data_IF_664195858269
#
_entry.id   IF_664195858269
#
_cell.length_a   1.000
_cell.length_b   1.000
_cell.length_c   1.000
_cell.angle_alpha   90.00
_cell.angle_beta   90.00
_cell.angle_gamma   90.00
#
_symmetry.space_group_name_H-M   'P 1'
#
loop_
_entity.id
_entity.type
_entity.pdbx_description
1 polymer ?
#
# COMPACT_ATOMS: atom_id res chain seq x y z
N UNK A 1 -17.19 -18.26 -16.64
CA UNK A 1 -16.50 -17.67 -17.88
C UNK A 1 -15.63 -16.90 -17.06
N UNK A 2 -14.75 -16.39 -17.83
CA UNK A 2 -14.03 -15.60 -17.19
C UNK A 2 -13.92 -14.43 -17.75
N UNK A 3 -14.42 -14.01 -17.33
CA UNK A 3 -14.62 -12.34 -17.99
C UNK A 3 -13.00 -11.74 -18.35
N UNK A 4 -13.08 -11.32 -19.45
CA UNK A 4 -11.70 -10.88 -20.06
C UNK A 4 -11.68 -9.27 -20.16
N UNK A 5 -10.95 -9.07 -18.90
CA UNK A 5 -11.14 -7.64 -18.72
C UNK A 5 -10.32 -6.34 -20.11
N UNK A 6 -11.42 -5.80 -20.49
CA UNK A 6 -11.19 -4.84 -21.58
C UNK A 6 -9.98 -3.94 -21.62
N UNK A 7 -8.75 -4.35 -21.87
CA UNK A 7 -8.17 -3.15 -21.49
C UNK A 7 -8.21 -1.79 -21.86
N UNK A 8 -7.77 -0.61 -21.04
CA UNK A 8 -8.54 0.40 -21.12
C UNK A 8 -8.12 1.29 -22.46
N UNK A 9 -8.78 2.23 -22.88
CA UNK A 9 -8.24 2.77 -24.06
C UNK A 9 -7.00 4.09 -23.85
N UNK A 10 -7.41 4.42 -22.39
CA UNK A 10 -6.05 5.13 -21.70
C UNK A 10 -4.69 3.64 -21.45
N UNK A 11 -5.08 3.12 -21.18
CA UNK A 11 -3.72 1.89 -21.15
C UNK A 11 -2.34 2.24 -21.91
N UNK A 12 -1.09 2.61 -21.66
CA UNK A 12 -0.06 2.58 -22.62
C UNK A 12 -0.26 1.86 -23.12
N UNK A 13 0.49 1.75 -24.61
CA UNK A 13 0.33 0.56 -25.90
C UNK A 13 2.09 -0.33 -24.85
N UNK A 14 3.12 0.63 -24.01
CA UNK A 14 3.99 -0.24 -23.93
C UNK A 14 4.35 -0.03 -22.11
N UNK A 15 4.43 -0.75 -21.56
CA UNK A 15 5.00 -0.63 -20.38
C UNK A 15 6.43 -0.25 -21.03
N UNK A 16 7.27 1.00 -19.35
CA UNK A 16 7.82 1.49 -19.51
C UNK A 16 8.98 0.05 -18.48
N UNK A 17 9.88 -0.03 -18.92
CA UNK A 17 10.76 -0.74 -17.80
C UNK A 17 11.37 0.10 -16.79
N UNK A 18 11.06 0.13 -15.23
CA UNK A 18 11.12 0.74 -14.63
C UNK A 18 12.51 0.11 -14.38
N UNK A 19 13.82 0.63 -13.93
CA UNK A 19 14.89 0.70 -13.26
C UNK A 19 14.90 0.56 -12.32
N UNK A 20 15.58 -0.46 -11.34
CA UNK A 20 15.94 -0.48 -9.88
C UNK A 20 16.59 0.81 -9.60
N UNK A 21 15.72 1.47 -8.14
CA UNK A 21 16.55 2.81 -7.78
C UNK A 21 17.54 2.20 -6.65
N UNK A 22 18.31 2.66 -6.46
CA UNK A 22 19.41 2.69 -5.48
C UNK A 22 19.05 2.65 -4.14
N UNK A 23 19.01 2.17 -3.14
CA UNK A 23 18.30 2.27 -1.72
C UNK A 23 16.79 2.22 -1.28
N UNK A 24 16.37 1.72 -2.58
CA UNK A 24 15.14 1.25 -2.69
C UNK A 24 14.65 0.10 -3.02
N UNK A 25 14.42 -1.24 -2.24
CA UNK A 25 13.63 -2.42 -1.97
C UNK A 25 12.45 -2.63 -2.33
N UNK A 26 12.00 -3.19 -3.59
CA UNK A 26 10.75 -3.44 -4.13
C UNK A 26 10.10 -5.17 -4.27
N UNK A 27 9.13 -5.13 -2.92
CA UNK A 27 8.76 -6.93 -3.02
C UNK A 27 7.06 -6.09 -3.61
N UNK A 28 6.22 -7.61 -4.49
CA UNK A 28 4.99 -7.33 -4.85
C UNK A 28 4.56 -9.37 -4.15
N UNK A 29 3.59 -8.97 -3.24
CA UNK A 29 2.74 -10.50 -2.72
C UNK A 29 1.29 -10.30 -3.39
N UNK A 30 1.09 -11.52 -3.62
CA UNK A 30 -0.34 -11.68 -3.65
C UNK A 30 -0.74 -11.97 -2.57
N UNK A 31 -2.01 -11.87 -1.84
CA UNK A 31 -2.51 -11.86 -0.47
C UNK A 31 -3.95 -12.42 -0.90
N UNK A 32 -4.35 -13.06 -2.17
CA UNK A 32 -5.62 -12.94 -2.27
C UNK A 32 -6.65 -12.31 -2.15
N UNK A 33 -6.38 -11.27 -1.98
CA UNK A 33 -7.70 -9.81 -1.92
C UNK A 33 -8.80 -10.20 -2.85
N UNK A 34 -8.13 -10.64 -3.79
CA UNK A 34 -8.53 -10.42 -5.42
C UNK A 34 -9.35 -12.08 -5.76
N UNK A 35 -10.28 -12.87 -6.16
CA UNK A 35 -11.13 -13.26 -6.61
C UNK A 35 -9.95 -14.01 -7.55
N UNK A 36 -8.41 -13.49 -8.03
CA UNK A 36 -8.01 -13.49 -8.94
C UNK A 36 -6.76 -13.79 -8.72
N UNK A 37 -5.64 -14.53 -9.33
CA UNK A 37 -4.17 -14.76 -8.83
C UNK A 37 -3.81 -13.61 -9.21
N UNK A 38 -3.16 -12.30 -8.54
CA UNK A 38 -2.26 -11.19 -9.42
C UNK A 38 -1.91 -10.79 -8.09
N UNK A 39 -0.79 -10.08 -7.68
CA UNK A 39 -0.28 -9.29 -6.99
C UNK A 39 -1.30 -8.23 -6.70
N UNK A 40 -1.33 -7.99 -5.41
CA UNK A 40 -2.27 -7.17 -4.28
C UNK A 40 -1.77 -6.29 -3.44
N UNK A 41 -0.39 -6.69 -3.17
CA UNK A 41 -0.16 -5.91 -1.92
C UNK A 41 1.34 -5.74 -2.72
N UNK A 42 2.16 -4.31 -2.57
CA UNK A 42 3.38 -3.75 -3.10
C UNK A 42 3.89 -3.16 -1.52
N UNK A 43 5.13 -3.41 -1.45
CA UNK A 43 5.89 -3.75 -0.43
C UNK A 43 7.66 -2.50 -1.12
N UNK A 44 7.44 -1.09 -0.64
CA UNK A 44 8.84 -0.49 -0.52
C UNK A 44 9.60 -0.46 0.71
N UNK A 45 10.95 -0.98 0.77
CA UNK A 45 11.71 -0.69 2.00
C UNK A 45 12.74 0.47 1.12
N UNK A 46 13.06 1.24 2.28
CA UNK A 46 14.32 2.55 2.13
C UNK A 46 15.31 2.20 3.17
N UNK A 47 16.44 1.83 2.69
CA UNK A 47 17.71 1.65 3.26
C UNK A 47 18.26 2.20 4.33
N UNK A 48 17.95 3.47 3.85
CA UNK A 48 17.68 4.36 4.78
C UNK A 48 16.37 5.61 4.68
N UNK A 49 16.04 6.26 5.94
CA UNK A 49 15.14 6.41 6.22
C UNK A 49 14.80 7.94 4.98
N UNK A 50 13.72 7.65 4.51
CA UNK A 50 13.36 9.37 3.69
C UNK A 50 12.33 10.14 4.28
N UNK A 51 12.42 10.93 3.87
CA UNK A 51 11.25 12.49 4.18
C UNK A 51 10.03 12.09 3.29
N UNK A 52 9.80 11.87 4.25
CA UNK A 52 7.63 12.28 3.42
C UNK A 52 6.91 13.09 3.65
N UNK A 53 5.92 13.85 3.05
CA UNK A 53 4.98 14.74 2.92
C UNK A 53 3.77 13.85 2.47
N UNK A 54 2.50 14.11 3.23
CA UNK A 54 1.20 13.66 3.35
C UNK A 54 0.10 15.12 2.96
N UNK A 55 -1.02 14.29 2.31
CA UNK A 55 -2.15 14.87 2.07
C UNK A 55 -3.20 14.22 2.94
N UNK A 56 -4.31 14.32 3.54
CA UNK A 56 -5.28 13.51 4.10
C UNK A 56 -6.58 14.38 3.56
N UNK A 57 -8.00 13.32 3.12
CA UNK A 57 -8.82 13.87 3.06
C UNK A 57 -9.80 14.58 4.43
N UNK A 58 -10.61 15.69 4.02
CA UNK A 58 -11.33 16.11 5.42
C UNK A 58 -12.79 14.98 5.68
N UNK A 59 -12.78 14.00 4.67
CA UNK A 59 -13.87 13.83 4.61
C UNK A 59 -14.15 12.78 6.06
N UNK A 60 -15.30 12.97 6.39
CA UNK A 60 -15.56 12.22 7.96
C UNK A 60 -15.99 10.85 7.88
N UNK A 61 -16.10 9.82 6.89
CA UNK A 61 -15.78 8.73 6.82
C UNK A 61 -14.66 8.10 6.16
N UNK A 62 -13.50 8.13 7.38
CA UNK A 62 -12.34 8.05 6.77
C UNK A 62 -11.60 6.59 7.24
N UNK A 63 -10.89 6.08 6.22
CA UNK A 63 -10.16 4.62 6.28
C UNK A 63 -9.25 4.93 7.98
N UNK A 64 -9.54 3.42 8.66
CA UNK A 64 -8.22 3.62 8.95
C UNK A 64 -6.98 3.25 8.68
N UNK A 65 -6.29 3.31 7.64
CA UNK A 65 -4.52 3.64 7.56
C UNK A 65 -4.54 5.13 7.52
N UNK A 66 -5.35 5.80 6.94
CA UNK A 66 -5.48 7.29 7.30
C UNK A 66 -5.21 7.78 8.73
N UNK A 67 -6.30 7.13 9.12
CA UNK A 67 -5.92 7.66 10.79
C UNK A 67 -4.55 6.98 11.55
N UNK A 68 -3.90 5.87 10.99
CA UNK A 68 -3.02 5.63 11.94
C UNK A 68 -1.51 6.05 10.78
N UNK A 69 -1.84 5.91 9.68
CA UNK A 69 -0.68 7.08 9.10
C UNK A 69 -0.53 8.65 9.19
N UNK A 70 -1.63 9.12 9.86
CA UNK A 70 -1.46 10.61 10.77
C UNK A 70 -0.64 10.72 11.76
N UNK A 71 -0.96 9.81 12.80
CA UNK A 71 0.04 9.47 13.85
C UNK A 71 1.31 8.46 13.61
N UNK A 72 2.08 7.58 12.69
CA UNK A 72 2.90 7.58 12.46
C UNK A 72 3.99 8.48 11.92
N UNK A 73 3.24 9.07 10.97
CA UNK A 73 4.25 10.13 10.01
C UNK A 73 4.30 11.63 11.00
N UNK A 74 4.34 11.24 12.05
CA UNK A 74 4.22 12.99 12.90
C UNK A 74 5.75 13.17 12.87
N UNK A 75 6.52 12.06 12.47
CA UNK A 75 8.08 12.67 12.31
C UNK A 75 8.55 13.06 10.98
N UNK A 76 7.66 12.75 10.38
CA UNK A 76 8.32 13.23 8.84
C UNK A 76 9.10 11.83 8.21
N UNK A 77 9.21 11.13 8.74
CA UNK A 77 10.05 10.10 8.50
C UNK A 77 9.49 9.01 7.42
N UNK A 78 9.96 8.16 6.73
CA UNK A 78 9.26 6.59 6.28
C UNK A 78 10.80 5.89 6.06
N UNK A 79 10.26 4.46 6.66
CA UNK A 79 11.15 3.68 6.51
C UNK A 79 10.79 2.68 5.17
N UNK A 80 9.52 2.42 5.29
CA UNK A 80 8.32 1.29 4.93
C UNK A 80 7.31 2.25 4.01
N UNK A 81 6.56 1.30 2.83
CA UNK A 81 5.86 1.93 2.17
C UNK A 81 4.99 0.40 1.68
N UNK A 82 3.79 0.29 2.04
CA UNK A 82 2.74 -0.76 1.89
C UNK A 82 1.60 -0.27 1.46
N UNK A 83 1.40 -0.86 0.18
CA UNK A 83 0.31 -0.47 -0.84
C UNK A 83 -0.44 -1.93 -0.86
N UNK A 84 -1.84 -1.77 -0.64
CA UNK A 84 -2.83 -3.22 -0.96
C UNK A 84 -3.91 -2.21 -2.09
N UNK A 85 -4.76 -3.48 -3.05
CA UNK A 85 -5.45 -2.97 -3.65
C UNK A 85 -6.29 -4.53 -3.37
N UNK A 86 -7.62 -3.98 -4.02
CA UNK A 86 -8.63 -4.83 -3.70
C UNK A 86 -9.50 -5.07 -2.53
N UNK A 87 -9.03 -4.58 -1.34
CA UNK A 87 -9.79 -3.77 -0.05
C UNK A 87 -9.88 -2.64 0.19
N UNK A 88 -10.89 -2.20 0.23
CA UNK A 88 -11.37 -0.64 1.00
C UNK A 88 -10.97 -0.94 2.36
N UNK A 89 -9.97 0.17 3.10
CA UNK A 89 -9.73 -0.22 4.65
C UNK A 89 -10.90 1.19 5.04
N UNK A 90 -11.92 0.79 4.94
CA UNK A 90 -12.87 1.67 5.43
C UNK A 90 -14.07 0.91 5.59
N UNK A 91 -14.45 1.60 6.79
CA UNK A 91 -15.75 0.63 7.74
C UNK A 91 -15.18 -0.60 8.29
N UNK A 92 -13.95 -0.69 8.71
CA UNK A 92 -13.38 -1.76 9.08
C UNK A 92 -13.20 -1.99 10.93
N UNK A 93 -13.71 -0.56 11.54
CA UNK A 93 -13.64 -0.84 12.89
C UNK A 93 -12.29 -0.99 13.80
N UNK A 94 -12.75 -1.49 14.79
CA UNK A 94 -11.30 -1.34 15.68
C UNK A 94 -10.55 -2.78 14.87
N UNK A 95 -11.16 -4.01 14.53
CA UNK A 95 -10.51 -5.19 13.80
C UNK A 95 -9.33 -5.03 12.39
N UNK A 96 -9.73 -3.80 12.17
CA UNK A 96 -9.19 -2.62 10.85
C UNK A 96 -7.62 -2.31 12.09
N UNK A 97 -8.18 -1.77 12.53
CA UNK A 97 -6.69 -0.72 13.59
C UNK A 97 -5.70 -1.50 14.33
N UNK A 98 -6.04 -3.07 14.59
CA UNK A 98 -5.45 -4.22 15.12
C UNK A 98 -4.77 -4.87 13.88
N UNK A 99 -5.27 -5.14 12.75
CA UNK A 99 -4.32 -5.56 11.20
C UNK A 99 -3.17 -4.81 11.31
N UNK A 100 -3.87 -3.11 11.16
CA UNK A 100 -2.67 -1.91 10.61
C UNK A 100 -1.06 -2.99 11.93
N UNK A 101 -1.44 -2.45 12.98
CA UNK A 101 -0.42 -2.48 14.04
C UNK A 101 -0.22 -3.67 13.68
N UNK A 102 -0.45 -4.91 13.85
CA UNK A 102 0.14 -6.06 13.51
C UNK A 102 0.91 -6.58 11.93
N UNK A 103 0.47 -5.56 11.06
CA UNK A 103 1.50 -5.43 9.79
C UNK A 103 2.69 -4.78 10.37
N UNK A 104 2.22 -3.09 10.73
CA UNK A 104 3.43 -2.83 11.47
C UNK A 104 4.36 -3.14 12.31
N UNK A 105 4.25 -4.54 13.07
CA UNK A 105 5.12 -4.79 13.54
C UNK A 105 6.05 -6.03 13.15
N UNK A 106 5.11 -6.40 12.49
CA UNK A 106 5.83 -7.74 11.53
C UNK A 106 7.12 -7.10 10.49
N UNK A 107 6.65 -5.96 9.84
CA UNK A 107 7.26 -4.99 9.51
C UNK A 107 8.67 -4.61 10.00
N UNK A 108 8.25 -4.09 10.83
CA UNK A 108 9.52 -3.10 11.85
C UNK A 108 10.47 -4.09 12.54
N UNK A 109 10.09 -5.87 12.83
CA UNK A 109 10.86 -6.50 13.47
C UNK A 109 11.95 -7.62 12.25
N UNK A 110 12.02 -7.05 10.62
CA UNK A 110 12.84 -7.71 10.07
C UNK A 110 13.76 -6.43 9.76
#
# INVERSE_FOLDING_TARGET
MRQKYRKSPLAPKKANKVSSIQGIELYTYCANLYDKSRNDVAIFIFKEKGSIAEVFTQSTMRSCTLDWNEKALRKKEVQAIIINSGNANTFTGKKGHQSLIKISDLISNK
#
